data_IF_347604164357
#
_entry.id   IF_347604164357
#
_cell.length_a   1.000
_cell.length_b   1.000
_cell.length_c   1.000
_cell.angle_alpha   90.00
_cell.angle_beta   90.00
_cell.angle_gamma   90.00
#
_symmetry.space_group_name_H-M   'P 1'
#
loop_
_entity.id
_entity.type
_entity.pdbx_description
1 polymer ?
#
# COMPACT_ATOMS: atom_id res chain seq x y z
N UNK A 1 -16.51 1.98 23.69
CA UNK A 1 -17.23 0.61 22.89
C UNK A 1 -16.60 0.43 21.70
N UNK A 2 -16.63 -0.67 20.88
CA UNK A 2 -15.84 -1.26 19.47
C UNK A 2 -16.76 -0.95 18.14
N UNK A 3 -15.88 -0.69 17.30
CA UNK A 3 -15.93 -1.01 16.11
C UNK A 3 -15.62 -0.25 14.78
N UNK A 4 -14.21 -0.63 14.47
CA UNK A 4 -14.37 0.07 12.78
C UNK A 4 -15.01 -1.01 12.22
N UNK A 5 -16.16 0.11 10.72
CA UNK A 5 -16.74 -0.58 9.70
C UNK A 5 -16.31 0.07 8.66
N UNK A 6 -16.19 -1.30 7.55
CA UNK A 6 -16.39 -0.69 6.23
C UNK A 6 -15.15 -0.32 5.77
N UNK A 7 -14.53 -1.82 5.41
CA UNK A 7 -13.80 -1.91 3.83
C UNK A 7 -14.83 -3.62 2.87
N UNK A 8 -15.48 -3.25 2.56
CA UNK A 8 -16.71 -3.57 1.67
C UNK A 8 -16.90 -2.67 0.30
N UNK A 9 -16.46 -3.28 -0.72
CA UNK A 9 -17.00 -3.37 -2.27
C UNK A 9 -15.54 -2.82 -3.21
N UNK A 10 -14.68 -4.08 -3.28
CA UNK A 10 -13.75 -4.39 -4.30
C UNK A 10 -13.67 -5.40 -4.96
N UNK A 11 -14.50 -6.78 -4.62
CA UNK A 11 -14.54 -8.11 -4.87
C UNK A 11 -15.54 -8.42 -5.74
N UNK A 12 -15.35 -7.93 -7.23
CA UNK A 12 -15.62 -8.78 -8.21
C UNK A 12 -14.68 -8.92 -9.57
N UNK A 13 -14.79 -10.03 -10.19
CA UNK A 13 -13.99 -10.27 -11.16
C UNK A 13 -12.64 -10.55 -10.93
N UNK A 14 -12.35 -11.99 -10.31
CA UNK A 14 -11.01 -13.17 -10.87
C UNK A 14 -11.52 -14.56 -10.03
N UNK A 15 -12.12 -15.55 -10.68
CA UNK A 15 -11.64 -16.46 -10.43
C UNK A 15 -12.07 -17.66 -8.98
N UNK A 16 -12.97 -17.88 -8.78
CA UNK A 16 -13.06 -18.90 -7.68
C UNK A 16 -12.10 -20.00 -7.75
N UNK A 17 -11.45 -19.89 -6.42
CA UNK A 17 -11.56 -21.26 -5.62
C UNK A 17 -11.20 -21.02 -4.44
N UNK A 18 -12.47 -21.77 -3.30
CA UNK A 18 -12.34 -22.06 -1.77
C UNK A 18 -12.37 -21.17 -0.84
N UNK A 19 -13.31 -21.09 -0.49
CA UNK A 19 -13.48 -20.65 1.07
C UNK A 19 -13.29 -19.25 1.88
N UNK A 20 -13.97 -18.42 2.03
CA UNK A 20 -14.14 -17.54 3.14
C UNK A 20 -15.03 -17.70 4.47
N UNK A 21 -14.63 -17.29 5.91
CA UNK A 21 -13.94 -17.08 6.32
C UNK A 21 -12.66 -17.02 7.12
N UNK A 22 -11.54 -17.32 6.85
CA UNK A 22 -10.76 -17.12 7.84
C UNK A 22 -9.57 -15.59 7.57
N UNK A 23 -9.03 -15.15 8.44
CA UNK A 23 -9.06 -13.53 8.36
C UNK A 23 -8.00 -13.21 7.44
N UNK A 24 -8.46 -12.43 6.55
CA UNK A 24 -7.22 -11.73 5.76
C UNK A 24 -6.58 -11.14 6.12
N UNK A 25 -5.74 -11.79 6.51
CA UNK A 25 -3.82 -11.35 6.68
C UNK A 25 -3.77 -10.60 5.50
N UNK A 26 -3.83 -9.66 5.58
CA UNK A 26 -3.03 -8.33 4.32
C UNK A 26 -1.68 -9.02 4.16
N UNK A 27 -1.00 -9.13 2.95
CA UNK A 27 0.72 -8.97 2.54
C UNK A 27 0.92 -8.34 4.01
N UNK A 28 1.89 -9.40 4.70
CA UNK A 28 3.21 -8.64 5.59
C UNK A 28 4.36 -7.34 4.41
N UNK A 29 4.70 -6.73 4.91
CA UNK A 29 6.05 -5.91 4.05
C UNK A 29 7.20 -6.85 3.85
N UNK A 30 7.11 -8.20 4.45
CA UNK A 30 8.10 -8.79 4.68
C UNK A 30 7.82 -10.15 3.32
N UNK A 31 6.69 -9.93 3.08
CA UNK A 31 5.96 -11.15 2.15
C UNK A 31 5.93 -10.10 0.64
N UNK A 32 5.61 -9.08 0.88
CA UNK A 32 5.89 -8.15 -0.15
C UNK A 32 7.33 -7.88 -0.56
N UNK A 33 8.28 -7.70 0.49
CA UNK A 33 9.68 -8.03 -0.45
C UNK A 33 9.68 -9.34 -1.16
N UNK A 34 9.43 -10.41 -0.59
CA UNK A 34 9.77 -11.62 -1.56
C UNK A 34 8.94 -11.67 -2.87
N UNK A 35 8.11 -10.90 -2.93
CA UNK A 35 7.13 -10.95 -4.24
C UNK A 35 8.39 -10.55 -5.91
N UNK A 36 7.58 -11.18 -6.98
CA UNK A 36 8.02 -11.12 -8.52
C UNK A 36 7.99 -9.26 -8.69
N UNK A 37 9.30 -9.19 -9.53
CA UNK A 37 9.13 -7.29 -9.48
C UNK A 37 7.67 -6.71 -10.43
N UNK A 38 7.30 -8.00 -11.46
CA UNK A 38 5.65 -7.45 -11.85
C UNK A 38 4.74 -7.37 -10.48
N UNK A 39 4.42 -8.39 -9.68
CA UNK A 39 3.70 -7.92 -8.92
C UNK A 39 3.66 -6.84 -7.99
N UNK A 40 5.10 -6.68 -7.23
CA UNK A 40 5.66 -5.47 -6.53
C UNK A 40 5.38 -4.02 -7.04
N UNK A 41 5.29 -3.95 -8.45
CA UNK A 41 4.37 -3.11 -9.04
C UNK A 41 2.96 -2.67 -9.39
N UNK A 42 2.38 -3.53 -10.00
CA UNK A 42 0.73 -4.07 -9.69
C UNK A 42 0.42 -3.62 -8.21
N UNK A 43 0.89 -4.07 -7.50
CA UNK A 43 0.72 -3.66 -5.47
C UNK A 43 1.03 -2.13 -5.34
N UNK A 44 1.95 -1.57 -5.97
CA UNK A 44 2.19 -0.22 -6.00
C UNK A 44 1.38 0.71 -6.75
N UNK A 45 0.85 0.47 -8.29
CA UNK A 45 0.29 1.01 -8.82
C UNK A 45 -1.45 0.96 -8.17
N UNK A 46 -1.57 -0.10 -7.58
CA UNK A 46 -2.96 -0.02 -7.16
C UNK A 46 -3.00 0.43 -5.85
N UNK A 47 -1.85 0.58 -5.32
CA UNK A 47 -2.24 1.62 -3.43
C UNK A 47 -2.01 3.06 -4.05
N UNK A 48 -1.27 3.48 -5.43
CA UNK A 48 -0.69 4.89 -5.18
C UNK A 48 -1.38 5.30 -5.99
N UNK A 49 -2.17 4.97 -7.03
CA UNK A 49 -3.92 5.18 -7.36
C UNK A 49 -5.24 5.22 -7.12
N UNK A 50 -4.89 3.88 -6.20
CA UNK A 50 -6.09 3.69 -5.25
C UNK A 50 -6.51 4.81 -4.50
N UNK A 51 -5.37 4.95 -3.27
CA UNK A 51 -5.68 6.07 -2.57
C UNK A 51 -7.03 6.81 -2.37
N UNK A 52 -6.97 7.39 -3.60
CA UNK A 52 -8.14 8.48 -3.55
C UNK A 52 -9.44 8.43 -3.20
N UNK A 53 -9.67 6.69 -3.63
CA UNK A 53 -11.14 6.05 -3.42
C UNK A 53 -11.20 6.19 -2.19
N UNK A 54 -10.10 6.12 -1.31
CA UNK A 54 -10.71 5.31 0.41
C UNK A 54 -10.59 6.56 1.07
N UNK A 55 -10.59 7.94 0.67
CA UNK A 55 -10.18 9.34 1.83
C UNK A 55 -11.55 10.03 2.43
N UNK A 56 -11.54 9.42 3.54
CA UNK A 56 -12.73 9.44 4.49
C UNK A 56 -11.79 10.51 5.29
N UNK A 57 -12.28 12.26 5.40
CA UNK A 57 -11.97 13.24 6.11
C UNK A 57 -11.05 14.41 5.74
N UNK A 58 -10.13 14.96 6.89
CA UNK A 58 -9.77 16.48 6.00
C UNK A 58 -8.14 16.22 5.46
N UNK A 59 -8.28 17.52 5.01
CA UNK A 59 -6.64 17.64 4.61
C UNK A 59 -5.76 16.77 4.93
N UNK A 60 -4.87 15.98 5.26
CA UNK A 60 -3.85 15.38 5.59
C UNK A 60 -2.69 15.94 4.60
N UNK A 61 -1.66 16.49 5.51
CA UNK A 61 -0.82 17.27 4.53
C UNK A 61 0.20 16.06 4.16
N UNK A 62 0.31 14.87 4.20
CA UNK A 62 0.82 13.80 3.71
C UNK A 62 0.32 13.44 2.44
N UNK A 63 -1.10 13.45 2.59
CA UNK A 63 -1.80 12.86 1.20
C UNK A 63 -1.44 14.26 0.01
N UNK A 64 -1.48 15.45 0.48
CA UNK A 64 -0.95 16.33 -0.61
C UNK A 64 0.29 16.77 -0.76
N UNK A 65 0.98 16.02 -0.15
CA UNK A 65 2.57 15.78 -0.81
C UNK A 65 3.00 14.47 -1.70
N UNK A 66 2.17 13.92 -1.17
CA UNK A 66 1.77 12.20 -2.26
C UNK A 66 1.14 12.94 -3.50
N UNK A 67 0.05 13.19 -3.34
CA UNK A 67 -0.85 13.95 -4.54
C UNK A 67 0.11 14.37 -5.31
N UNK A 68 0.99 15.59 -4.88
CA UNK A 68 1.96 16.61 -6.10
C UNK A 68 2.84 15.86 -6.47
N UNK A 69 3.38 14.76 -6.04
CA UNK A 69 4.90 14.25 -6.20
C UNK A 69 4.40 12.62 -6.89
N UNK A 70 3.56 12.26 -6.72
CA UNK A 70 3.04 10.73 -7.43
C UNK A 70 3.07 10.75 -8.91
N UNK A 71 2.46 11.82 -9.25
CA UNK A 71 2.22 11.66 -11.00
C UNK A 71 3.41 11.98 -11.55
N UNK A 72 4.80 12.46 -10.72
CA UNK A 72 6.21 12.46 -11.42
C UNK A 72 7.46 11.29 -10.83
N UNK A 73 6.46 10.10 -10.23
CA UNK A 73 7.31 9.36 -10.00
C UNK A 73 7.31 8.08 -11.34
N UNK A 74 7.64 7.51 -11.61
CA UNK A 74 7.93 5.94 -12.08
C UNK A 74 7.19 5.04 -11.26
N UNK A 75 6.70 4.10 -11.70
CA UNK A 75 6.03 2.73 -11.00
C UNK A 75 7.36 2.25 -10.07
N UNK A 76 8.57 2.39 -10.81
CA UNK A 76 9.74 1.33 -10.63
C UNK A 76 10.14 2.13 -9.32
N UNK A 77 10.72 3.83 -9.64
CA UNK A 77 11.07 4.81 -8.72
C UNK A 77 10.41 4.45 -7.58
N UNK A 78 8.72 4.16 -7.14
CA UNK A 78 8.51 4.36 -5.88
C UNK A 78 8.39 2.63 -5.45
N UNK A 79 8.53 1.04 -6.44
CA UNK A 79 9.04 -0.02 -5.46
C UNK A 79 10.40 0.22 -4.84
N UNK A 80 11.42 1.17 -5.66
CA UNK A 80 12.68 1.16 -4.89
C UNK A 80 12.63 2.23 -3.44
N UNK A 81 11.83 3.08 -3.92
CA UNK A 81 11.12 3.76 -2.67
C UNK A 81 11.21 3.15 -0.69
N UNK A 82 10.25 1.89 -1.54
CA UNK A 82 10.02 0.96 -0.41
C UNK A 82 10.80 0.18 -0.05
N UNK A 83 11.66 -0.22 -1.09
CA UNK A 83 12.98 -1.48 -0.71
C UNK A 83 13.68 -0.49 0.22
N UNK A 84 13.99 1.16 0.10
CA UNK A 84 15.08 1.62 0.65
C UNK A 84 14.00 2.22 2.26
N UNK A 85 12.74 2.00 2.11
CA UNK A 85 12.26 2.12 3.32
C UNK A 85 12.39 1.41 4.45
N UNK A 86 12.35 0.33 3.94
CA UNK A 86 12.69 -0.97 4.83
C UNK A 86 14.08 -1.46 4.76
N UNK A 87 14.97 -1.24 4.26
CA UNK A 87 16.33 -1.08 4.71
C UNK A 87 16.42 -0.22 5.49
N UNK A 88 15.99 0.54 5.87
CA UNK A 88 15.90 1.85 6.97
C UNK A 88 15.34 1.94 8.25
N UNK A 89 14.11 0.58 8.16
CA UNK A 89 13.47 0.66 8.79
C UNK A 89 12.89 -1.47 8.84
N UNK A 90 14.19 -1.78 9.56
CA UNK A 90 13.60 -3.34 9.43
C UNK A 90 12.58 -3.81 10.33
N UNK A 91 12.23 -3.42 11.25
CA UNK A 91 11.56 -3.86 12.53
C UNK A 91 9.83 -3.26 11.55
N UNK A 92 9.76 -2.75 10.18
CA UNK A 92 8.47 -2.34 9.31
C UNK A 92 8.25 -3.81 8.99
N UNK A 93 9.36 -4.69 8.90
CA UNK A 93 8.46 -6.15 8.14
C UNK A 93 7.58 -6.92 8.56
N UNK A 94 6.84 -6.96 10.03
CA UNK A 94 6.14 -7.54 10.41
C UNK A 94 4.42 -6.64 9.93
N UNK A 95 5.00 -5.51 9.82
CA UNK A 95 3.81 -4.77 9.01
C UNK A 95 2.94 -5.21 8.27
N UNK A 96 1.65 -4.07 8.01
CA UNK A 96 1.04 -4.74 6.91
C UNK A 96 1.72 -4.17 5.94
N UNK A 97 1.76 -4.80 4.72
CA UNK A 97 2.49 -4.17 3.49
C UNK A 97 1.80 -3.04 3.10
N UNK A 98 0.47 -2.67 2.81
CA UNK A 98 0.01 -1.32 2.38
C UNK A 98 0.37 0.02 3.09
N UNK A 99 0.39 -0.10 4.30
CA UNK A 99 0.56 1.02 5.62
C UNK A 99 2.50 0.67 5.14
N UNK A 100 3.15 -0.14 5.08
CA UNK A 100 4.65 0.31 5.15
C UNK A 100 4.89 1.01 3.81
N UNK A 101 3.97 0.16 2.59
CA UNK A 101 4.18 1.09 0.92
C UNK A 101 3.28 2.52 1.09
N UNK A 102 2.52 2.52 1.52
CA UNK A 102 2.10 3.94 1.79
C UNK A 102 3.00 5.27 2.71
N UNK A 103 3.55 4.66 3.53
CA UNK A 103 4.43 5.04 4.53
C UNK A 103 5.89 5.54 3.53
N UNK A 104 6.31 4.91 2.77
CA UNK A 104 7.40 4.50 2.27
C UNK A 104 7.60 6.06 0.78
N UNK A 105 6.05 5.66 0.56
CA UNK A 105 5.55 6.59 -0.79
C UNK A 105 5.77 7.97 -0.37
N UNK A 106 4.74 8.36 1.14
CA UNK A 106 5.21 9.02 1.50
C UNK A 106 6.42 9.74 2.31
N UNK A 107 7.01 9.35 2.48
CA UNK A 107 8.50 9.49 2.86
C UNK A 107 9.41 10.03 2.02
N UNK A 108 9.20 9.82 0.81
CA UNK A 108 10.29 9.38 -0.14
C UNK A 108 9.14 11.05 -0.95
N UNK A 109 7.70 11.23 -0.78
CA UNK A 109 7.51 12.87 -1.70
C UNK A 109 7.53 13.69 -0.65
N UNK A 110 8.10 13.03 0.55
CA UNK A 110 8.30 14.42 1.76
C UNK A 110 9.79 15.08 1.29
N UNK A 111 10.23 14.63 0.93
CA UNK A 111 11.99 14.62 1.18
C UNK A 111 12.17 16.10 0.90
#
# INVERSE_FOLDING_TARGET
MRRLALYAAAGAVLGAVGTGPAGAQGLTAAEYQSLRQVWKLGYVVGLAHGRRLYRQGDADPREAAMDACIPGLSDVEIVDAVAAHLAAHPAAAERPAAAVVLDAIAAHCMR
#
